data_IF_467740289937
#
_entry.id   IF_467740289937
#
_cell.length_a   1.000
_cell.length_b   1.000
_cell.length_c   1.000
_cell.angle_alpha   90.00
_cell.angle_beta   90.00
_cell.angle_gamma   90.00
#
_symmetry.space_group_name_H-M   'P 1'
#
loop_
_entity.id
_entity.type
_entity.pdbx_description
1 polymer ?
#
# COMPACT_ATOMS: atom_id res chain seq x y z
N UNK A 1 2.29 0.51 -3.24
CA UNK A 1 1.99 1.65 -2.60
C UNK A 1 0.95 2.57 -3.28
N UNK A 2 0.25 2.52 -2.72
CA UNK A 2 -1.72 3.66 -2.96
C UNK A 2 -1.35 4.75 -2.34
N UNK A 3 -1.24 6.20 -3.69
CA UNK A 3 -1.62 7.17 -2.97
C UNK A 3 -2.60 7.92 -3.48
N UNK A 4 -3.91 7.71 -2.06
CA UNK A 4 -5.03 8.64 -2.99
C UNK A 4 -4.73 9.98 -2.39
N UNK A 5 -5.01 10.92 -3.64
CA UNK A 5 -5.54 12.45 -3.38
C UNK A 5 -6.20 12.50 -3.59
N UNK A 6 -7.23 13.12 -2.22
CA UNK A 6 -8.26 14.03 -2.06
C UNK A 6 -8.03 15.64 -2.20
N UNK A 7 -8.68 15.54 -3.16
CA UNK A 7 -9.46 17.52 -2.83
C UNK A 7 -10.30 17.51 -2.30
N UNK A 8 -10.36 18.67 -1.10
CA UNK A 8 -11.69 19.04 -0.52
C UNK A 8 -12.07 19.96 -1.11
N UNK A 9 -13.24 19.76 -2.28
CA UNK A 9 -13.75 20.64 -2.79
C UNK A 9 -14.23 21.85 -1.48
N UNK A 10 -13.87 22.88 -2.06
CA UNK A 10 -14.45 24.41 -1.38
C UNK A 10 -15.51 24.56 -1.45
N UNK A 11 -16.42 23.56 0.03
CA UNK A 11 -17.59 24.25 0.45
C UNK A 11 -17.27 25.80 0.95
N UNK A 12 -17.89 26.50 0.97
CA UNK A 12 -18.51 27.59 1.50
C UNK A 12 -17.49 28.67 1.59
N UNK A 13 -17.27 29.54 0.18
CA UNK A 13 -17.07 31.14 0.49
C UNK A 13 -18.14 31.94 -0.55
N UNK A 14 -19.28 31.53 0.03
CA UNK A 14 -20.77 32.46 -0.34
C UNK A 14 -21.66 32.36 0.16
N UNK A 15 -21.18 32.81 1.91
CA UNK A 15 -22.43 32.99 2.76
C UNK A 15 -22.16 33.88 4.04
N UNK A 16 -21.89 35.01 3.77
CA UNK A 16 -20.84 35.99 4.54
C UNK A 16 -21.53 37.43 4.11
N UNK A 17 -23.41 37.64 4.49
CA UNK A 17 -23.87 38.84 5.13
C UNK A 17 -24.01 38.88 5.90
N UNK A 18 -23.01 39.45 6.39
CA UNK A 18 -22.99 40.87 7.98
C UNK A 18 -25.02 41.14 7.76
N UNK A 19 -25.00 40.87 9.55
CA UNK A 19 -25.84 41.41 10.25
C UNK A 19 -25.85 41.88 11.36
N UNK A 20 -25.78 43.02 11.73
CA UNK A 20 -25.23 43.04 13.01
C UNK A 20 -26.60 43.10 14.10
N UNK A 21 -26.17 43.19 15.44
CA UNK A 21 -26.65 42.50 16.76
C UNK A 21 -27.73 43.55 17.35
N UNK A 22 -28.87 43.01 17.66
CA UNK A 22 -30.15 43.98 18.01
C UNK A 22 -30.35 42.98 19.65
N UNK A 23 -30.36 43.68 20.82
CA UNK A 23 -30.46 43.23 22.14
C UNK A 23 -32.22 43.03 22.80
N UNK A 24 -32.28 42.52 23.06
CA UNK A 24 -33.06 42.24 24.55
C UNK A 24 -34.24 40.94 24.71
N UNK A 25 -34.35 40.70 25.96
CA UNK A 25 -34.95 39.42 26.25
C UNK A 25 -36.10 39.95 27.20
N UNK A 26 -37.16 39.17 28.18
CA UNK A 26 -36.77 38.26 28.50
C UNK A 26 -37.94 37.02 28.93
N UNK A 27 -37.65 35.92 29.53
CA UNK A 27 -38.46 35.29 30.40
C UNK A 27 -39.43 34.07 29.72
N UNK A 28 -39.10 32.76 29.58
CA UNK A 28 -39.62 32.24 31.06
C UNK A 28 -39.28 31.13 31.79
N UNK A 29 -39.63 30.79 32.59
CA UNK A 29 -38.79 29.27 33.44
C UNK A 29 -39.73 28.56 33.30
N UNK A 30 -38.55 27.57 33.53
CA UNK A 30 -39.28 26.03 34.10
C UNK A 30 -37.74 24.83 34.42
N UNK A 31 -37.71 24.80 36.08
CA UNK A 31 -36.73 23.63 36.65
C UNK A 31 -37.19 21.99 35.89
N UNK A 32 -36.32 21.23 35.52
CA UNK A 32 -35.88 20.35 36.49
C UNK A 32 -35.39 19.45 36.87
N UNK A 33 -33.97 19.52 37.76
CA UNK A 33 -32.75 18.47 38.08
C UNK A 33 -33.23 17.06 38.27
N UNK A 34 -32.25 16.12 39.24
CA UNK A 34 -31.91 14.76 38.74
C UNK A 34 -32.43 14.00 39.73
N UNK A 35 -32.70 12.39 39.34
CA UNK A 35 -32.09 11.61 40.30
C UNK A 35 -32.74 10.05 39.73
N UNK A 36 -31.44 8.87 39.32
CA UNK A 36 -31.77 7.87 40.20
C UNK A 36 -33.26 6.35 39.80
N UNK A 37 -32.55 5.38 39.72
CA UNK A 37 -33.27 3.60 39.55
C UNK A 37 -34.19 3.74 40.68
N UNK A 38 -35.09 2.58 40.99
CA UNK A 38 -34.51 0.84 40.45
C UNK A 38 -36.07 0.38 40.13
N UNK A 39 -35.90 -1.08 39.58
CA UNK A 39 -36.63 -2.55 39.98
C UNK A 39 -37.54 -2.36 38.91
N UNK A 40 -37.93 -3.79 38.32
CA UNK A 40 -38.06 -5.54 39.08
C UNK A 40 -38.79 -6.37 37.64
N UNK A 41 -37.98 -7.22 38.23
CA UNK A 41 -38.61 -8.97 37.57
C UNK A 41 -39.80 -9.29 36.76
N UNK A 42 -40.14 -10.09 35.75
CA UNK A 42 -40.31 -11.24 35.54
C UNK A 42 -40.38 -12.26 34.18
N UNK A 43 -39.91 -13.27 34.53
CA UNK A 43 -40.10 -14.47 34.52
C UNK A 43 -40.92 -15.40 33.38
N UNK A 44 -39.92 -16.18 32.69
CA UNK A 44 -41.06 -17.43 32.00
C UNK A 44 -40.10 -18.55 32.17
N UNK A 45 -39.17 -19.33 33.09
CA UNK A 45 -39.44 -20.96 32.87
C UNK A 45 -39.03 -21.24 31.36
N UNK A 46 -38.74 -22.58 31.04
CA UNK A 46 -38.11 -24.27 31.85
C UNK A 46 -37.32 -24.48 31.30
N UNK A 47 -36.21 -25.20 32.15
CA UNK A 47 -34.89 -26.14 31.80
C UNK A 47 -35.69 -27.35 31.49
N UNK A 48 -34.01 -28.75 31.04
CA UNK A 48 -33.09 -29.01 32.04
C UNK A 48 -32.14 -29.41 31.83
N UNK A 49 -31.19 -29.78 31.86
CA UNK A 49 -29.73 -30.30 32.26
C UNK A 49 -29.19 -31.66 31.31
N UNK A 50 -28.17 -31.52 31.89
CA UNK A 50 -27.29 -32.11 32.81
C UNK A 50 -25.64 -32.65 32.46
N UNK A 51 -25.06 -31.22 33.54
CA UNK A 51 -23.28 -31.81 33.20
C UNK A 51 -22.95 -31.93 35.17
N UNK A 52 -22.45 -32.60 35.55
CA UNK A 52 -21.82 -33.45 37.00
C UNK A 52 -20.64 -33.42 36.68
N UNK A 53 -19.52 -33.10 37.88
CA UNK A 53 -18.15 -32.60 37.22
C UNK A 53 -18.00 -33.88 38.36
N UNK A 54 -16.26 -34.64 38.27
CA UNK A 54 -14.99 -34.74 39.24
C UNK A 54 -15.53 -36.17 40.18
N UNK A 55 -14.40 -36.23 40.98
CA UNK A 55 -12.93 -36.01 40.38
C UNK A 55 -11.42 -37.48 40.05
N UNK A 56 -10.80 -36.97 40.11
CA UNK A 56 -10.03 -37.83 39.97
C UNK A 56 -9.04 -39.41 40.86
N UNK A 57 -8.54 -40.16 40.50
CA UNK A 57 -7.23 -40.33 41.36
C UNK A 57 -6.63 -42.27 40.17
N UNK A 58 -5.33 -41.52 39.88
CA UNK A 58 -4.80 -42.78 40.11
C UNK A 58 -4.84 -44.08 39.13
N UNK A 59 -3.63 -44.82 38.61
CA UNK A 59 -3.47 -46.05 38.21
C UNK A 59 -3.77 -46.79 37.01
N UNK A 60 -2.48 -46.63 35.81
CA UNK A 60 -2.47 -47.16 34.38
C UNK A 60 -1.65 -48.30 34.81
N UNK A 61 -2.29 -49.20 34.33
CA UNK A 61 -0.89 -50.80 33.94
C UNK A 61 -0.98 -50.64 32.98
N UNK A 62 0.08 -51.49 32.75
CA UNK A 62 0.47 -51.49 31.29
C UNK A 62 0.01 -51.89 29.90
N UNK A 63 0.32 -52.34 28.61
CA UNK A 63 0.58 -52.65 27.81
C UNK A 63 0.94 -52.00 26.42
N UNK A 64 1.94 -52.12 26.08
CA UNK A 64 2.69 -52.00 24.63
C UNK A 64 3.45 -52.55 24.16
N UNK A 65 3.48 -53.82 23.04
CA UNK A 65 4.38 -54.79 22.37
C UNK A 65 5.84 -53.84 21.76
N UNK A 66 6.48 -54.59 21.93
CA UNK A 66 7.97 -54.23 21.68
C UNK A 66 8.37 -53.76 20.10
N UNK A 67 8.34 -52.58 19.20
CA UNK A 67 8.57 -52.88 18.20
C UNK A 67 9.93 -52.47 17.76
N UNK A 68 10.62 -53.34 17.12
CA UNK A 68 12.35 -52.91 16.56
C UNK A 68 12.48 -52.17 16.21
N UNK A 69 13.23 -51.37 16.09
CA UNK A 69 14.18 -49.85 14.84
C UNK A 69 14.07 -50.45 13.86
N UNK A 70 12.96 -50.22 13.02
CA UNK A 70 13.66 -50.53 11.35
C UNK A 70 15.26 -49.30 11.14
N UNK A 71 15.90 -49.29 10.48
CA UNK A 71 16.95 -48.51 9.67
C UNK A 71 16.60 -47.25 9.10
N UNK A 72 16.64 -46.68 8.79
CA UNK A 72 16.29 -45.16 7.76
C UNK A 72 17.73 -45.27 7.00
N UNK A 73 16.78 -45.29 6.19
CA UNK A 73 17.69 -45.15 4.45
C UNK A 73 18.10 -44.31 4.81
N UNK A 74 18.99 -43.43 3.94
CA UNK A 74 19.62 -42.03 4.30
C UNK A 74 19.09 -41.58 2.96
N UNK A 75 18.05 -39.78 3.79
CA UNK A 75 17.47 -39.40 2.60
C UNK A 75 18.84 -38.79 1.72
N UNK A 76 18.97 -39.73 0.09
CA UNK A 76 19.80 -38.43 -0.55
C UNK A 76 19.35 -37.08 -1.23
N UNK A 77 20.03 -36.35 -0.19
CA UNK A 77 19.82 -34.90 -0.93
C UNK A 77 20.44 -34.77 -1.99
N UNK A 78 19.38 -34.97 -3.04
CA UNK A 78 19.63 -34.74 -4.53
C UNK A 78 20.18 -33.25 -4.86
N UNK A 79 21.21 -32.49 -5.19
CA UNK A 79 21.68 -31.45 -5.31
C UNK A 79 20.55 -30.47 -6.47
N UNK A 80 20.16 -29.83 -5.93
CA UNK A 80 19.09 -28.64 -6.76
C UNK A 80 20.24 -28.45 -8.04
N UNK A 81 19.56 -28.26 -9.31
CA UNK A 81 20.26 -27.53 -10.11
C UNK A 81 21.11 -25.99 -9.97
N UNK A 82 22.12 -25.65 -10.08
CA UNK A 82 22.77 -24.79 -9.40
C UNK A 82 22.09 -23.67 -11.03
N UNK A 83 21.24 -23.74 -11.31
CA UNK A 83 20.81 -23.05 -12.21
C UNK A 83 19.68 -21.86 -11.65
N UNK A 84 18.93 -22.29 -10.30
CA UNK A 84 18.62 -21.02 -9.53
C UNK A 84 19.08 -19.79 -8.69
N UNK A 85 20.19 -20.30 -8.23
CA UNK A 85 20.75 -19.27 -7.38
C UNK A 85 20.50 -18.09 -7.65
N UNK A 86 19.94 -17.23 -8.70
CA UNK A 86 19.96 -15.90 -8.81
C UNK A 86 18.48 -15.27 -8.11
N UNK A 87 17.82 -15.94 -7.07
CA UNK A 87 16.71 -15.26 -6.27
C UNK A 87 17.93 -14.40 -5.74
N UNK A 88 17.50 -13.26 -6.16
CA UNK A 88 18.05 -12.14 -5.51
C UNK A 88 17.63 -12.13 -4.03
N UNK A 89 19.25 -11.88 -3.26
CA UNK A 89 19.14 -11.23 -1.96
C UNK A 89 17.86 -10.96 -1.12
N UNK A 90 17.04 -11.20 -0.16
CA UNK A 90 15.71 -10.77 0.36
C UNK A 90 16.06 -9.01 1.27
N UNK A 91 17.60 -9.25 0.96
CA UNK A 91 17.82 -7.91 1.86
C UNK A 91 17.26 -6.44 0.99
N UNK A 92 17.34 -5.60 1.53
CA UNK A 92 16.27 -3.93 1.05
C UNK A 92 17.67 -3.16 0.27
N UNK A 93 16.92 -2.66 -0.36
CA UNK A 93 17.93 -1.92 -1.55
C UNK A 93 18.94 -1.07 -1.21
N UNK A 94 18.64 -0.32 -0.14
CA UNK A 94 19.00 1.14 1.00
C UNK A 94 20.05 0.33 2.26
N UNK A 95 20.19 -1.32 1.60
CA UNK A 95 21.59 -1.83 2.55
C UNK A 95 22.57 -1.58 2.25
N UNK A 96 22.52 -1.27 0.84
CA UNK A 96 24.35 -1.24 0.30
C UNK A 96 24.54 0.59 0.70
N UNK A 97 23.72 1.25 0.75
CA UNK A 97 23.87 2.72 1.18
C UNK A 97 24.36 3.10 2.74
N UNK A 98 23.41 2.09 3.26
CA UNK A 98 24.20 2.53 4.77
C UNK A 98 25.07 1.67 5.33
N UNK A 99 25.60 0.42 4.63
CA UNK A 99 26.91 -0.08 5.01
C UNK A 99 28.23 0.65 4.38
N UNK A 100 28.08 1.13 2.90
CA UNK A 100 28.84 2.38 2.62
C UNK A 100 29.63 3.97 3.25
N UNK A 101 28.33 3.48 4.11
CA UNK A 101 28.40 5.06 5.14
C UNK A 101 28.44 4.49 6.66
N UNK A 102 29.05 3.38 6.70
CA UNK A 102 28.82 2.90 8.30
C UNK A 102 29.68 3.70 8.91
N UNK A 103 30.41 4.45 8.57
CA UNK A 103 31.86 4.78 9.38
C UNK A 103 30.60 6.39 9.94
N UNK A 104 30.41 6.83 9.00
CA UNK A 104 29.23 7.96 9.55
C UNK A 104 28.70 7.98 10.36
N UNK A 105 27.59 6.58 9.86
CA UNK A 105 26.42 6.55 10.84
C UNK A 105 27.02 5.45 12.28
N UNK A 106 27.77 5.37 12.55
CA UNK A 106 28.42 4.72 13.55
C UNK A 106 29.02 5.77 14.51
N UNK A 107 29.42 7.42 14.61
CA UNK A 107 29.81 8.16 15.03
C UNK A 107 28.56 8.19 16.50
N UNK A 108 29.06 8.95 17.56
CA UNK A 108 28.13 8.85 19.05
C UNK A 108 27.44 10.39 18.79
N UNK A 109 27.76 11.08 17.82
CA UNK A 109 27.05 11.98 17.79
C UNK A 109 26.35 12.30 15.88
N UNK A 110 26.06 10.63 15.45
CA UNK A 110 25.34 10.93 14.86
C UNK A 110 23.53 11.42 14.62
N UNK A 111 23.61 11.94 13.45
CA UNK A 111 22.31 13.01 13.53
C UNK A 111 21.64 12.47 11.65
N UNK A 112 20.71 12.09 11.54
CA UNK A 112 20.32 11.20 10.15
C UNK A 112 20.13 12.40 9.53
N UNK A 113 20.83 12.59 8.07
CA UNK A 113 20.53 13.18 6.79
C UNK A 113 19.72 13.06 6.22
N UNK A 114 19.14 14.23 5.35
CA UNK A 114 17.46 13.80 4.60
C UNK A 114 17.42 12.68 3.92
N UNK A 115 19.06 12.13 3.14
CA UNK A 115 18.87 11.28 2.58
C UNK A 115 18.75 9.83 3.17
N UNK A 116 19.57 10.15 4.57
CA UNK A 116 18.86 8.72 5.11
C UNK A 116 17.40 8.74 6.12
N UNK A 117 17.21 9.71 6.08
CA UNK A 117 15.47 9.33 6.35
C UNK A 117 14.55 8.83 4.94
N UNK A 118 14.97 9.30 4.05
CA UNK A 118 14.26 9.03 2.24
C UNK A 118 14.79 7.22 2.07
N UNK A 119 16.38 6.94 2.47
CA UNK A 119 16.27 5.61 2.38
C UNK A 119 16.19 4.52 3.67
N UNK A 120 15.86 4.88 4.88
CA UNK A 120 15.31 4.09 5.62
C UNK A 120 14.07 3.35 5.98
N UNK A 121 14.27 2.19 6.01
CA UNK A 121 12.83 1.79 5.48
C UNK A 121 11.86 1.29 6.70
N UNK A 122 10.86 1.82 6.68
CA UNK A 122 9.66 1.63 7.70
C UNK A 122 8.55 0.78 6.93
N UNK A 123 8.16 -0.37 7.19
CA UNK A 123 6.79 -0.82 6.99
C UNK A 123 5.25 -0.35 7.09
N UNK A 124 5.08 0.56 6.51
CA UNK A 124 3.76 1.13 6.44
C UNK A 124 2.60 -0.29 7.17
N UNK A 125 2.04 0.35 8.17
CA UNK A 125 1.15 -0.66 9.02
C UNK A 125 0.13 0.06 9.24
N UNK A 126 -1.08 0.24 8.45
CA UNK A 126 -2.11 0.59 8.45
C UNK A 126 -2.55 1.86 7.40
N UNK A 127 -3.18 2.88 7.78
CA UNK A 127 -3.43 4.19 6.59
C UNK A 127 -3.08 5.28 7.45
N UNK A 128 -2.54 6.15 7.27
CA UNK A 128 -1.41 7.29 7.36
C UNK A 128 -1.73 8.56 6.55
N UNK A 129 -2.76 9.73 7.02
CA UNK A 129 -3.11 10.53 6.39
C UNK A 129 -2.22 11.99 6.35
N UNK A 130 -2.22 12.74 4.95
CA UNK A 130 -0.87 14.04 5.39
C UNK A 130 -1.36 15.31 4.63
N UNK A 131 -1.39 15.78 5.68
CA UNK A 131 -2.71 17.54 4.77
C UNK A 131 -1.86 18.42 4.66
N UNK A 132 -1.70 19.01 3.29
CA UNK A 132 -0.51 19.57 3.18
C UNK A 132 -1.11 21.10 2.38
N UNK A 133 -0.76 22.13 2.29
CA UNK A 133 -1.44 23.24 1.21
C UNK A 133 -0.62 23.90 -0.15
N UNK A 134 -0.93 23.19 -0.66
CA UNK A 134 -0.10 23.76 -2.59
C UNK A 134 -0.65 25.06 -3.18
N UNK A 135 -0.12 26.29 -3.39
CA UNK A 135 -0.07 27.03 -4.31
C UNK A 135 -2.14 27.52 -3.43
N UNK A 136 -2.34 27.38 -2.29
CA UNK A 136 -3.27 27.79 -1.32
C UNK A 136 -4.49 26.69 -1.83
N UNK A 137 -4.19 25.80 -2.32
CA UNK A 137 -5.06 24.41 -2.76
C UNK A 137 -4.51 23.33 -1.53
N UNK A 138 -5.89 23.11 -0.85
CA UNK A 138 -5.55 21.73 0.40
C UNK A 138 -5.57 20.36 -0.25
N UNK A 139 -4.68 19.41 -0.06
CA UNK A 139 -4.24 18.12 -0.40
C UNK A 139 -3.79 17.70 0.61
N UNK A 140 -5.11 16.24 0.52
CA UNK A 140 -4.42 15.30 1.64
C UNK A 140 -4.28 14.04 0.67
N UNK A 141 -3.19 13.73 1.26
CA UNK A 141 -2.27 12.40 0.62
C UNK A 141 -2.55 11.31 1.72
N UNK A 142 -3.26 10.27 1.12
CA UNK A 142 -3.33 9.16 2.47
C UNK A 142 -2.29 7.79 1.52
N UNK A 143 -1.50 7.49 3.02
CA UNK A 143 -0.41 6.24 2.13
C UNK A 143 -0.97 5.23 2.91
N UNK A 144 -1.15 3.90 2.20
CA UNK A 144 -1.70 2.64 2.37
C UNK A 144 -0.80 1.96 2.31
N UNK A 145 -1.13 0.99 3.54
CA UNK A 145 0.30 -0.23 3.76
C UNK A 145 -0.19 -0.81 2.12
N UNK A 146 1.01 -1.49 1.50
CA UNK A 146 1.33 -2.19 -0.14
C UNK A 146 0.93 -4.20 0.34
N UNK A 147 1.27 -4.31 1.57
CA UNK A 147 1.48 -5.50 1.61
C UNK A 147 0.49 -6.20 1.42
N UNK A 148 0.04 -7.45 0.85
CA UNK A 148 -1.44 -7.94 1.42
C UNK A 148 -2.29 -8.30 2.51
N UNK A 149 -1.55 -8.44 3.38
CA UNK A 149 -2.38 -8.34 5.13
C UNK A 149 -2.90 -6.65 5.33
N UNK A 150 -2.51 -5.66 4.42
CA UNK A 150 -3.20 -4.61 4.60
C UNK A 150 -3.85 -4.34 3.68
N UNK A 151 -3.74 -4.80 2.47
CA UNK A 151 -4.89 -4.60 0.87
C UNK A 151 -6.41 -4.68 1.36
N UNK A 152 -6.51 -5.02 2.73
CA UNK A 152 -8.21 -5.22 3.03
C UNK A 152 -8.60 -3.51 3.86
N UNK A 153 -7.57 -2.99 4.29
CA UNK A 153 -7.85 -1.58 4.68
C UNK A 153 -8.36 -0.76 3.86
N UNK A 154 -7.77 -1.00 2.28
CA UNK A 154 -7.82 -0.05 1.05
C UNK A 154 -9.21 0.37 0.81
N UNK A 155 -10.16 -0.52 1.22
CA UNK A 155 -11.77 -0.11 1.00
C UNK A 155 -12.44 1.51 1.77
N UNK A 156 -11.16 1.41 3.33
CA UNK A 156 -11.64 2.35 3.91
C UNK A 156 -11.35 3.73 3.82
N UNK A 157 -10.72 4.01 3.14
CA UNK A 157 -10.02 5.56 2.19
C UNK A 157 -10.42 5.73 0.62
N UNK A 158 -11.17 4.96 0.59
CA UNK A 158 -12.04 5.07 -0.76
C UNK A 158 -12.91 6.17 -0.99
N UNK A 159 -13.39 6.33 -0.06
CA UNK A 159 -14.38 8.00 0.01
C UNK A 159 -14.10 8.96 -0.61
N UNK A 160 -14.52 9.56 -1.09
CA UNK A 160 -14.05 11.06 -1.50
C UNK A 160 -12.88 11.46 -2.56
N UNK A 161 -11.91 10.61 -2.62
CA UNK A 161 -10.51 10.13 -3.91
C UNK A 161 -10.97 10.85 -4.78
N UNK A 162 -9.95 11.79 -5.55
CA UNK A 162 -9.87 12.93 -6.59
C UNK A 162 -9.09 11.94 -7.29
N UNK A 163 -8.03 11.58 -7.17
CA UNK A 163 -6.89 10.87 -7.68
C UNK A 163 -6.05 9.72 -7.11
N UNK A 164 -5.48 8.47 -7.67
CA UNK A 164 -5.14 7.19 -7.09
C UNK A 164 -3.36 7.51 -7.96
N UNK A 165 -2.71 7.84 -7.34
CA UNK A 165 -0.92 7.35 -7.60
C UNK A 165 -0.76 6.12 -7.60
N UNK A 166 -0.60 5.74 -8.17
CA UNK A 166 -0.30 3.55 -8.17
C UNK A 166 1.00 3.91 -8.45
N UNK A 167 2.20 3.19 -7.71
CA UNK A 167 3.76 3.38 -7.23
C UNK A 167 3.21 1.58 -7.79
N UNK A 168 4.34 1.74 -8.71
CA UNK A 168 5.10 0.44 -8.97
C UNK A 168 6.61 0.02 -8.80
N UNK A 169 7.16 -0.63 -8.20
CA UNK A 169 8.69 -0.67 -8.49
C UNK A 169 9.39 -1.25 -9.32
N UNK A 170 9.68 -0.69 -10.34
CA UNK A 170 10.44 -1.24 -11.65
C UNK A 170 11.51 -2.00 -11.65
N UNK A 171 12.22 -1.98 -10.57
CA UNK A 171 13.83 -2.70 -10.60
C UNK A 171 13.32 -3.92 -10.32
N UNK A 172 11.87 -4.49 -9.75
CA UNK A 172 11.80 -5.66 -9.40
C UNK A 172 11.08 -7.17 -9.89
N UNK A 173 11.49 -6.85 -10.98
CA UNK A 173 10.97 -7.67 -12.49
C UNK A 173 11.72 -9.08 -12.42
N UNK A 174 12.52 -9.21 -12.00
CA UNK A 174 13.35 -10.76 -11.15
C UNK A 174 13.00 -11.08 -9.51
N UNK A 175 12.69 -10.53 -8.90
CA UNK A 175 12.27 -10.58 -7.07
C UNK A 175 11.04 -11.27 -7.45
N UNK A 176 11.06 -12.14 -6.36
CA UNK A 176 9.78 -12.67 -5.70
C UNK A 176 9.15 -12.03 -4.37
N UNK A 177 7.90 -12.15 -4.12
CA UNK A 177 6.97 -11.44 -3.09
C UNK A 177 7.97 -12.30 -1.52
N UNK A 178 7.99 -11.59 -0.82
CA UNK A 178 8.78 -11.76 0.52
C UNK A 178 7.74 -12.68 1.16
N UNK A 179 6.08 -12.78 0.88
CA UNK A 179 5.51 -13.21 1.63
C UNK A 179 4.69 -14.60 1.23
N UNK A 180 5.16 -15.02 0.36
CA UNK A 180 5.15 -16.89 -0.14
C UNK A 180 6.39 -17.19 -1.35
N UNK A 181 7.53 -16.38 -1.26
CA UNK A 181 8.03 -16.29 -2.10
C UNK A 181 8.28 -17.53 -3.23
N UNK A 182 7.31 -16.87 -3.85
CA UNK A 182 7.02 -17.62 -5.14
C UNK A 182 6.31 -16.87 -6.20
N UNK A 183 5.26 -16.01 -6.26
CA UNK A 183 5.21 -14.98 -6.83
C UNK A 183 5.74 -13.54 -7.72
N UNK A 184 6.32 -13.49 -8.86
CA UNK A 184 6.93 -12.61 -9.34
C UNK A 184 6.13 -11.13 -8.92
N UNK A 185 7.12 -9.89 -8.05
CA UNK A 185 6.79 -8.87 -7.62
C UNK A 185 5.97 -7.55 -8.58
N UNK A 186 6.81 -7.81 -9.89
CA UNK A 186 5.94 -6.89 -10.92
C UNK A 186 4.72 -7.70 -11.07
N UNK A 187 4.80 -8.75 -11.44
CA UNK A 187 3.58 -9.62 -11.80
C UNK A 187 1.98 -9.05 -11.12
N UNK A 188 2.95 -9.41 -9.73
CA UNK A 188 2.09 -9.18 -8.46
C UNK A 188 1.48 -7.52 -9.08
N UNK A 189 2.32 -6.93 -8.70
CA UNK A 189 2.09 -5.15 -9.23
C UNK A 189 0.89 -5.01 -10.30
N UNK A 190 1.24 -5.27 -11.27
CA UNK A 190 0.27 -5.52 -12.67
C UNK A 190 -1.19 -6.25 -12.03
N UNK A 191 -1.37 -7.52 -10.94
CA UNK A 191 -2.67 -7.66 -10.91
C UNK A 191 -2.98 -7.02 -10.11
N UNK A 192 -2.89 -5.97 -9.09
CA UNK A 192 -3.47 -5.30 -8.29
C UNK A 192 -3.59 -4.04 -8.99
N UNK A 193 -3.11 -3.88 -10.08
CA UNK A 193 -3.19 -2.37 -10.74
C UNK A 193 -4.30 -2.90 -11.74
N UNK A 194 -4.61 -4.10 -12.22
CA UNK A 194 -5.68 -4.51 -12.95
C UNK A 194 -6.89 -4.05 -12.48
N UNK A 195 -6.79 -4.83 -10.94
CA UNK A 195 -7.88 -4.68 -9.82
C UNK A 195 -8.50 -3.18 -9.96
N UNK A 196 -7.22 -2.16 -9.45
CA UNK A 196 -7.62 -1.05 -9.45
C UNK A 196 -8.35 -0.05 -10.42
N UNK A 197 -7.75 -0.16 -11.83
CA UNK A 197 -7.82 0.79 -12.75
C UNK A 197 -9.73 -0.03 -13.82
N UNK A 198 -9.74 -1.33 -13.48
CA UNK A 198 -10.84 -1.75 -13.75
C UNK A 198 -12.28 -1.73 -12.84
N UNK A 199 -11.70 -1.46 -11.29
CA UNK A 199 -13.05 -1.07 -10.52
C UNK A 199 -14.14 -0.44 -11.04
N UNK A 200 -15.36 -0.01 -11.39
CA UNK A 200 -16.47 0.86 -10.95
C UNK A 200 -16.42 1.94 -10.36
N UNK A 201 -15.92 1.72 -9.12
CA UNK A 201 -15.37 2.89 -7.60
C UNK A 201 -14.63 3.98 -8.50
N UNK A 202 -13.50 3.87 -9.25
CA UNK A 202 -12.74 4.89 -9.94
C UNK A 202 -13.29 4.64 -11.03
N UNK A 203 -14.49 4.45 -11.38
CA UNK A 203 -14.28 5.52 -12.73
C UNK A 203 -14.25 6.89 -13.30
N UNK A 204 -14.91 7.77 -12.27
CA UNK A 204 -14.45 9.26 -12.15
C UNK A 204 -13.00 9.45 -11.47
N UNK A 205 -12.38 8.79 -10.87
CA UNK A 205 -11.09 8.66 -10.57
C UNK A 205 -9.70 9.26 -11.47
N UNK A 206 -8.92 10.32 -11.57
CA UNK A 206 -7.79 9.66 -12.34
C UNK A 206 -6.91 9.12 -11.77
N UNK A 207 -6.53 7.88 -12.24
CA UNK A 207 -5.37 6.81 -11.60
C UNK A 207 -4.03 7.41 -12.80
N UNK A 208 -2.83 7.13 -11.93
CA UNK A 208 -1.69 8.10 -12.56
C UNK A 208 -0.71 6.68 -12.21
N UNK A 209 0.00 6.21 -12.96
CA UNK A 209 1.24 5.18 -12.72
C UNK A 209 2.23 6.03 -12.86
N UNK A 210 3.14 5.52 -11.62
CA UNK A 210 4.26 6.29 -11.35
C UNK A 210 5.10 4.38 -11.29
N UNK A 211 6.22 4.60 -12.03
CA UNK A 211 7.07 3.51 -12.44
C UNK A 211 8.38 4.21 -11.49
N UNK A 212 8.40 3.45 -10.51
CA UNK A 212 9.52 4.05 -9.40
C UNK A 212 10.87 3.24 -9.57
N UNK A 213 12.04 3.76 -8.80
CA UNK A 213 12.94 3.43 -8.65
C UNK A 213 13.81 3.31 -10.54
N UNK A 214 14.08 4.28 -10.57
CA UNK A 214 14.29 4.17 -12.00
C UNK A 214 16.14 4.12 -11.98
N UNK A 215 16.36 4.67 -11.29
CA UNK A 215 17.93 4.39 -10.40
C UNK A 215 18.46 3.07 -10.61
N UNK A 216 17.63 2.48 -10.22
CA UNK A 216 17.82 0.89 -9.64
C UNK A 216 17.47 0.44 -10.72
N UNK A 217 16.39 0.33 -11.88
CA UNK A 217 16.50 -0.49 -13.14
C UNK A 217 17.36 0.26 -14.07
N UNK A 218 18.04 1.28 -14.30
CA UNK A 218 19.01 1.60 -15.06
C UNK A 218 20.46 0.67 -15.43
N UNK A 219 20.80 0.70 -13.55
CA UNK A 219 21.55 -0.51 -13.17
C UNK A 219 21.30 -1.73 -13.71
N UNK A 220 20.26 -2.03 -13.27
CA UNK A 220 19.84 -3.32 -13.36
C UNK A 220 19.83 -4.26 -14.95
N UNK A 221 19.22 -3.26 -15.79
CA UNK A 221 19.15 -3.60 -16.91
C UNK A 221 20.56 -3.94 -17.74
N UNK A 222 21.61 -3.18 -17.26
CA UNK A 222 22.44 -3.63 -17.82
C UNK A 222 23.07 -5.36 -17.36
N UNK A 223 22.92 -5.60 -16.69
CA UNK A 223 23.12 -6.81 -15.84
C UNK A 223 22.39 -8.62 -15.97
N UNK A 224 21.33 -7.75 -15.90
CA UNK A 224 19.61 -8.71 -15.58
C UNK A 224 18.75 -8.39 -16.59
N UNK A 225 18.87 -9.71 -17.82
CA UNK A 225 17.49 -9.65 -18.51
C UNK A 225 16.32 -9.49 -18.33
N UNK A 226 15.78 -8.90 -18.46
CA UNK A 226 13.96 -9.06 -18.62
C UNK A 226 13.36 -10.22 -19.22
N UNK A 227 14.34 -10.64 -19.62
CA UNK A 227 13.27 -11.67 -21.01
C UNK A 227 13.26 -13.05 -19.87
N UNK A 228 13.87 -12.93 -19.54
CA UNK A 228 14.07 -14.56 -18.52
C UNK A 228 12.58 -14.72 -17.64
N UNK A 229 12.47 -13.26 -16.95
CA UNK A 229 11.11 -13.55 -16.52
C UNK A 229 9.60 -13.13 -17.25
N UNK A 230 9.97 -12.47 -18.36
CA UNK A 230 8.87 -12.13 -19.35
C UNK A 230 9.08 -12.45 -20.90
N UNK A 231 8.99 -13.58 -21.54
CA UNK A 231 9.37 -14.48 -22.19
C UNK A 231 9.03 -13.50 -23.65
N UNK A 232 7.20 -12.88 -23.22
CA UNK A 232 6.82 -12.27 -24.15
C UNK A 232 7.45 -10.60 -24.43
N UNK A 233 8.45 -10.36 -24.00
CA UNK A 233 9.49 -9.05 -24.05
C UNK A 233 10.19 -9.02 -25.77
N UNK A 234 9.49 -8.10 -26.64
CA UNK A 234 10.18 -8.20 -27.59
C UNK A 234 10.86 -6.87 -27.92
N UNK A 235 11.92 -6.82 -27.56
CA UNK A 235 13.12 -5.97 -27.41
C UNK A 235 14.25 -6.07 -27.39
N UNK A 236 14.97 -5.39 -27.15
CA UNK A 236 16.72 -5.21 -26.33
C UNK A 236 16.40 -5.34 -24.92
N UNK A 237 16.97 -6.64 -23.98
CA UNK A 237 16.92 -6.77 -23.03
C UNK A 237 18.02 -5.76 -22.23
N UNK A 238 18.50 -5.12 -22.79
CA UNK A 238 19.59 -4.36 -21.95
C UNK A 238 19.47 -2.84 -22.78
N UNK A 239 18.46 -2.50 -23.65
CA UNK A 239 18.16 -1.34 -23.72
C UNK A 239 17.09 -0.60 -22.69
N UNK A 240 17.18 0.53 -21.77
CA UNK A 240 16.49 0.55 -20.63
C UNK A 240 15.03 1.35 -21.45
N UNK A 241 15.05 2.39 -22.69
CA UNK A 241 13.78 2.61 -23.33
C UNK A 241 13.17 1.44 -23.79
N UNK A 242 13.31 0.67 -24.22
CA UNK A 242 12.75 -0.91 -24.96
C UNK A 242 12.52 -1.57 -23.38
N UNK A 243 12.64 -1.46 -22.56
CA UNK A 243 12.36 -2.53 -21.26
C UNK A 243 11.35 -1.59 -20.90
N UNK A 244 11.09 0.31 -20.59
CA UNK A 244 10.59 1.29 -19.99
C UNK A 244 9.19 1.26 -20.70
N UNK A 245 9.37 1.10 -22.40
CA UNK A 245 8.20 0.97 -23.00
C UNK A 245 7.71 -0.42 -22.70
N UNK A 246 7.93 -1.35 -22.68
CA UNK A 246 7.36 -2.88 -22.22
C UNK A 246 7.00 -2.91 -21.09
N UNK A 247 7.55 -1.89 -20.23
CA UNK A 247 6.88 -1.79 -18.54
C UNK A 247 5.59 -0.99 -18.72
N UNK A 248 5.34 -0.02 -19.56
CA UNK A 248 4.01 0.97 -19.68
C UNK A 248 3.07 -0.07 -20.52
N UNK A 249 3.86 -1.05 -21.60
CA UNK A 249 3.12 -1.30 -22.62
C UNK A 249 2.20 -2.78 -21.15
N UNK A 250 2.52 -2.99 -20.37
CA UNK A 250 2.53 -4.45 -19.32
C UNK A 250 1.05 -3.72 -18.66
N UNK A 251 1.36 -2.56 -18.16
CA UNK A 251 -0.13 -1.66 -17.32
C UNK A 251 -0.90 -1.72 -18.68
N UNK A 252 -0.26 -0.91 -19.28
CA UNK A 252 -2.00 -0.80 -20.19
C UNK A 252 -2.65 -1.92 -20.86
N UNK A 253 -2.01 -2.81 -20.88
CA UNK A 253 -2.43 -4.05 -21.25
C UNK A 253 -3.84 -4.27 -20.51
N UNK A 254 -3.40 -3.92 -18.84
CA UNK A 254 -4.68 -4.63 -17.92
C UNK A 254 -5.75 -3.92 -17.71
N UNK A 255 -5.60 -2.60 -18.74
CA UNK A 255 -7.35 -1.78 -18.56
C UNK A 255 -7.90 -2.14 -19.64
N UNK A 256 -9.26 -2.23 -19.21
CA UNK A 256 -10.53 -2.35 -20.13
C UNK A 256 -10.86 -0.99 -20.58
N UNK A 257 -10.59 0.09 -20.68
CA UNK A 257 -11.13 1.22 -20.72
C UNK A 257 -9.79 1.77 -21.38
N UNK A 258 -9.38 1.17 -22.68
CA UNK A 258 -8.13 2.47 -23.06
C UNK A 258 -8.37 3.55 -24.17
N UNK A 259 -10.01 4.29 -24.05
CA UNK A 259 -10.11 5.61 -24.21
C UNK A 259 -9.43 6.54 -23.74
N UNK A 260 -9.20 6.58 -22.75
CA UNK A 260 -8.65 7.77 -21.88
C UNK A 260 -6.88 7.43 -22.15
N UNK A 261 -6.30 7.92 -21.93
CA UNK A 261 -4.48 7.88 -22.01
C UNK A 261 -4.43 7.53 -20.70
N UNK A 262 -3.02 6.50 -20.67
CA UNK A 262 -2.81 6.03 -19.58
C UNK A 262 -1.43 7.34 -18.84
N UNK A 263 -1.75 7.92 -18.11
CA UNK A 263 -1.31 8.69 -17.46
C UNK A 263 0.03 8.45 -16.51
N UNK A 264 1.23 8.34 -16.98
CA UNK A 264 2.32 7.59 -15.82
C UNK A 264 3.29 8.49 -16.17
N UNK A 265 4.21 7.73 -15.01
CA UNK A 265 5.81 8.90 -15.14
C UNK A 265 6.91 7.83 -13.92
N UNK A 266 7.80 8.17 -15.09
CA UNK A 266 9.14 7.60 -14.51
C UNK A 266 9.90 8.12 -13.20
N UNK A 267 9.79 7.63 -12.57
CA UNK A 267 10.23 8.18 -11.09
C UNK A 267 11.18 7.75 -10.00
N UNK A 268 12.40 8.80 -9.28
CA UNK A 268 13.08 7.91 -8.62
C UNK A 268 13.34 8.85 -7.20
N UNK A 269 11.82 8.15 -6.40
CA UNK A 269 11.43 8.48 -4.85
C UNK A 269 12.48 9.37 -3.97
N UNK A 270 13.48 8.75 -4.13
CA UNK A 270 14.46 9.48 -3.33
C UNK A 270 15.35 10.31 -3.52
N UNK A 271 14.91 11.29 -5.25
CA UNK A 271 15.50 12.24 -5.41
C UNK A 271 14.42 13.18 -5.40
N UNK A 272 14.55 14.50 -5.08
CA UNK A 272 13.33 15.18 -4.48
C UNK A 272 12.99 16.30 -5.53
N UNK A 273 13.82 16.56 -6.74
CA UNK A 273 14.11 17.13 -7.73
C UNK A 273 12.58 16.36 -8.47
N UNK A 274 13.40 15.24 -8.97
CA UNK A 274 12.47 14.35 -9.61
C UNK A 274 10.65 14.37 -9.27
N UNK A 275 10.38 14.70 -8.03
CA UNK A 275 9.44 14.00 -6.96
C UNK A 275 8.93 15.45 -7.51
N UNK A 276 9.18 16.43 -7.78
CA UNK A 276 8.98 18.09 -7.46
C UNK A 276 8.30 18.29 -9.24
N UNK A 277 8.89 17.90 -9.76
CA UNK A 277 8.46 18.04 -11.18
C UNK A 277 7.03 17.11 -11.20
N UNK A 278 7.59 15.95 -10.95
CA UNK A 278 6.17 14.90 -11.25
C UNK A 278 5.06 15.21 -10.82
N UNK A 279 5.41 15.48 -9.36
CA UNK A 279 4.13 16.58 -8.95
C UNK A 279 3.30 17.50 -9.38
N UNK A 280 4.44 18.15 -10.11
CA UNK A 280 4.00 19.52 -10.69
C UNK A 280 2.96 19.47 -11.66
N UNK A 281 3.41 18.32 -12.37
CA UNK A 281 2.59 17.64 -13.93
C UNK A 281 1.40 16.78 -13.10
N UNK A 282 1.43 15.99 -12.14
CA UNK A 282 0.46 15.44 -11.62
C UNK A 282 -0.96 16.44 -11.21
N UNK A 283 -0.21 17.01 -10.44
CA UNK A 283 -1.12 18.51 -10.10
C UNK A 283 -1.81 19.11 -11.33
N UNK A 284 -1.03 19.85 -12.19
CA UNK A 284 -1.93 20.02 -13.30
C UNK A 284 -3.00 18.80 -14.00
N UNK A 285 -2.59 18.19 -14.11
CA UNK A 285 -3.60 16.73 -14.47
C UNK A 285 -4.89 16.68 -13.76
N UNK A 286 -4.30 16.68 -13.19
CA UNK A 286 -5.63 16.68 -11.37
C UNK A 286 -6.44 17.55 -11.92
N UNK A 287 -5.90 18.85 -11.70
CA UNK A 287 -6.64 20.16 -12.18
C UNK A 287 -7.52 20.52 -13.25
N UNK A 288 -6.98 20.14 -14.38
CA UNK A 288 -7.40 20.13 -15.33
C UNK A 288 -8.65 19.06 -15.77
N UNK A 289 -8.64 18.14 -15.68
CA UNK A 289 -9.82 17.05 -14.99
C UNK A 289 -11.04 17.29 -14.49
N UNK A 290 -10.39 18.14 -12.64
CA UNK A 290 -11.40 18.69 -12.04
C UNK A 290 -12.13 20.10 -12.73
N UNK A 291 -11.35 20.39 -13.52
CA UNK A 291 -12.12 21.84 -13.85
C UNK A 291 -12.82 21.57 -15.44
N UNK A 292 -12.35 20.63 -16.04
CA UNK A 292 -13.42 19.90 -17.31
C UNK A 292 -14.68 19.64 -16.54
N UNK A 293 -14.71 19.06 -15.80
CA UNK A 293 -15.73 18.15 -14.95
C UNK A 293 -16.90 19.44 -14.33
N UNK A 294 -16.18 20.58 -13.83
CA UNK A 294 -16.84 21.63 -13.22
C UNK A 294 -17.73 22.75 -14.46
N UNK A 295 -16.94 23.09 -15.91
CA UNK A 295 -17.32 23.58 -16.84
C UNK A 295 -18.29 23.33 -17.29
N UNK A 296 -18.36 21.29 -17.37
CA UNK A 296 -19.61 20.79 -18.26
C UNK A 296 -20.83 20.36 -17.19
N UNK A 297 -20.67 20.76 -16.11
CA UNK A 297 -22.09 21.42 -14.98
C UNK A 297 -22.46 22.45 -15.21
#
# INVERSE_FOLDING_TARGET
>A
MLLASAQQKARGLAEGREAAPRSSGPDDLRSWGPRARPASHRRGTMAPCEELGGPGASGAPRLWPSRRPQPRLPVQSLPFPASQRQAASPWGESVKYFLDNLDRIGQLNYFPSKQDILLARKATKGIVEHDFVIKKIPFKMVDVGGQRSQRQKWFQCFDGITSILFMVSSSEYDQVLMEDRHTNRLVESMNIFETIVNNKLFFNVSIILFLNKMDLLVEKVKTVSIKKHFPDFKGDPHRLEDVQRFLVQCFDRKRRNRSKPLFHHFTTAIDTENIRFVFHAVKDTILQENLKDIMLQ
#
